data_IF_578168370802
#
_entry.id   IF_578168370802
#
_cell.length_a   1.000
_cell.length_b   1.000
_cell.length_c   1.000
_cell.angle_alpha   90.00
_cell.angle_beta   90.00
_cell.angle_gamma   90.00
#
_symmetry.space_group_name_H-M   'P 1'
#
loop_
_entity.id
_entity.type
_entity.pdbx_description
1 polymer ?
#
# COMPACT_ATOMS: atom_id res chain seq x y z
N UNK A 1 -4.47 -9.55 6.54
CA UNK A 1 -4.23 -9.93 4.82
C UNK A 1 -4.80 -11.28 4.40
N UNK A 2 -4.66 -11.69 3.29
CA UNK A 2 -5.00 -12.73 2.39
C UNK A 2 -3.83 -13.39 1.86
N UNK A 3 -3.04 -14.41 1.31
CA UNK A 3 -2.20 -14.29 0.43
C UNK A 3 -2.14 -13.20 -0.33
N UNK A 4 -3.53 -13.45 -0.98
CA UNK A 4 -3.72 -12.57 -2.67
C UNK A 4 -3.53 -10.87 -2.52
N UNK A 5 -3.97 -10.97 -0.87
CA UNK A 5 -3.93 -9.06 -1.06
C UNK A 5 -2.11 -9.00 -1.11
N UNK A 6 -1.75 -9.85 -0.24
CA UNK A 6 -0.23 -9.63 -0.09
C UNK A 6 0.70 -9.71 -1.54
N UNK A 7 0.00 -10.24 -2.43
CA UNK A 7 0.68 -10.35 -3.33
C UNK A 7 0.48 -8.69 -4.48
N UNK A 8 -0.77 -9.02 -4.50
CA UNK A 8 -1.43 -7.01 -4.83
C UNK A 8 -0.67 -6.06 -4.08
N UNK A 9 -0.43 -6.01 -2.96
CA UNK A 9 0.44 -5.41 -2.45
C UNK A 9 2.04 -5.51 -2.73
N UNK A 10 2.45 -6.35 -2.48
CA UNK A 10 3.89 -6.39 -3.51
C UNK A 10 3.84 -6.12 -4.65
N UNK A 11 2.85 -6.19 -5.71
CA UNK A 11 2.88 -5.34 -7.10
C UNK A 11 2.63 -4.63 -7.20
N UNK A 12 1.56 -3.53 -6.54
CA UNK A 12 1.72 -2.15 -6.62
C UNK A 12 2.76 -1.93 -5.97
N UNK A 13 3.12 -2.02 -5.31
CA UNK A 13 4.65 -1.19 -4.60
C UNK A 13 5.67 -1.43 -5.78
N UNK A 14 5.66 -2.89 -6.41
CA UNK A 14 6.79 -3.02 -7.55
C UNK A 14 6.20 -1.98 -8.84
N UNK A 15 5.15 -1.83 -9.05
CA UNK A 15 4.68 -1.17 -9.95
C UNK A 15 5.24 1.00 -9.84
N UNK A 16 4.88 0.98 -8.49
CA UNK A 16 5.58 2.54 -8.72
C UNK A 16 7.37 2.31 -8.59
N UNK A 17 7.87 1.67 -7.95
CA UNK A 17 9.13 1.62 -8.27
C UNK A 17 9.39 1.59 -9.55
N UNK A 18 8.78 0.94 -10.78
CA UNK A 18 8.77 0.79 -12.20
C UNK A 18 8.71 1.97 -12.83
N UNK A 19 7.31 2.58 -12.44
CA UNK A 19 7.12 4.04 -12.64
C UNK A 19 8.03 5.19 -12.46
N UNK A 20 8.60 4.79 -10.99
CA UNK A 20 9.65 6.07 -10.73
C UNK A 20 11.10 5.77 -11.73
N UNK A 21 11.64 4.61 -12.14
CA UNK A 21 12.42 3.95 -12.66
C UNK A 21 12.27 4.05 -14.02
N UNK A 22 10.92 4.05 -15.18
CA UNK A 22 11.01 4.40 -16.33
C UNK A 22 10.94 6.12 -16.51
N UNK A 23 10.45 6.99 -15.19
CA UNK A 23 10.36 8.49 -15.60
C UNK A 23 11.85 9.20 -15.56
N UNK A 24 12.98 8.15 -14.84
CA UNK A 24 14.48 8.75 -14.46
C UNK A 24 15.09 8.28 -15.68
N UNK A 25 14.56 6.81 -16.38
CA UNK A 25 15.97 6.26 -17.18
C UNK A 25 14.95 6.33 -18.29
N UNK A 26 13.73 7.02 -18.79
CA UNK A 26 13.02 7.01 -20.41
C UNK A 26 12.81 8.06 -20.35
N UNK A 27 13.07 9.25 -20.74
CA UNK A 27 12.58 10.84 -20.96
C UNK A 27 11.22 10.97 -21.83
N UNK A 28 11.31 9.98 -23.08
CA UNK A 28 10.43 10.23 -23.38
C UNK A 28 8.58 9.30 -23.36
N UNK A 29 8.79 8.84 -21.56
CA UNK A 29 7.62 8.15 -21.37
C UNK A 29 7.09 9.79 -20.19
N UNK A 30 7.66 11.08 -20.53
CA UNK A 30 7.58 12.03 -19.85
C UNK A 30 6.52 12.60 -20.49
N UNK A 31 6.18 12.27 -22.05
CA UNK A 31 4.97 13.00 -22.95
C UNK A 31 3.60 12.84 -22.04
N UNK A 32 3.19 14.20 -22.01
CA UNK A 32 1.72 14.24 -21.30
C UNK A 32 0.53 13.51 -21.77
N UNK A 33 0.51 12.63 -22.84
CA UNK A 33 -0.41 11.40 -22.89
C UNK A 33 0.42 9.87 -22.56
N UNK A 34 1.63 9.74 -22.10
CA UNK A 34 1.84 8.74 -21.84
C UNK A 34 2.16 8.54 -20.48
N UNK A 35 2.66 9.68 -20.40
CA UNK A 35 2.33 10.12 -18.08
C UNK A 35 1.43 9.95 -17.92
N UNK A 36 0.34 10.45 -18.57
CA UNK A 36 -1.20 10.60 -18.19
C UNK A 36 -1.81 8.96 -17.82
N UNK A 37 -1.55 8.27 -19.03
CA UNK A 37 -1.78 6.94 -18.79
C UNK A 37 -0.88 6.80 -18.04
N UNK A 38 0.17 6.49 -17.68
CA UNK A 38 0.50 5.51 -17.11
C UNK A 38 0.50 6.09 -15.27
N UNK A 39 0.42 7.43 -14.92
CA UNK A 39 -0.67 7.76 -13.93
C UNK A 39 -1.62 7.36 -13.09
N UNK A 40 -2.45 7.29 -14.60
CA UNK A 40 -4.04 6.83 -14.30
C UNK A 40 -3.74 5.65 -13.93
N UNK A 41 -3.15 4.58 -14.09
CA UNK A 41 -3.04 2.85 -13.96
C UNK A 41 -2.21 3.26 -12.44
N UNK A 42 -1.19 4.13 -12.34
CA UNK A 42 -0.74 4.17 -10.97
C UNK A 42 -2.10 4.67 -9.62
N UNK A 43 -3.00 5.46 -9.99
CA UNK A 43 -4.16 5.55 -9.42
C UNK A 43 -5.11 4.99 -9.00
N UNK A 44 -5.09 4.11 -9.92
CA UNK A 44 -5.88 2.80 -10.10
C UNK A 44 -5.00 1.85 -8.67
N UNK A 45 -3.93 1.13 -9.00
CA UNK A 45 -3.12 0.74 -7.94
C UNK A 45 -3.15 1.33 -6.78
N UNK A 46 -2.60 2.36 -7.24
CA UNK A 46 -2.73 3.27 -5.49
C UNK A 46 -3.68 2.82 -4.42
N UNK A 47 -5.18 3.39 -5.48
CA UNK A 47 -6.81 2.72 -4.75
C UNK A 47 -6.19 1.22 -4.29
N UNK A 48 -6.36 0.33 -4.95
CA UNK A 48 -6.39 -0.82 -4.72
C UNK A 48 -5.83 -0.98 -3.57
N UNK A 49 -4.27 -0.83 -3.17
CA UNK A 49 -3.14 -0.55 -2.46
C UNK A 49 -3.55 -0.15 -0.89
N UNK A 50 -4.51 0.78 -1.10
CA UNK A 50 -5.16 1.25 0.30
C UNK A 50 -6.20 1.17 0.67
N UNK A 51 -7.15 0.56 -0.23
CA UNK A 51 -8.53 -0.35 0.25
C UNK A 51 -8.01 -1.21 0.93
N UNK A 52 -7.28 -2.50 0.27
CA UNK A 52 -6.82 -3.82 0.80
C UNK A 52 -5.73 -3.19 2.16
N UNK A 53 -4.83 -2.16 2.35
CA UNK A 53 -4.47 -1.71 3.25
C UNK A 53 -5.32 -1.36 4.56
N UNK A 54 -6.71 -0.41 4.21
CA UNK A 54 -7.52 -0.05 5.44
C UNK A 54 -8.32 -1.33 5.65
N UNK A 55 -8.81 -1.88 4.39
CA UNK A 55 -9.18 -3.78 4.93
C UNK A 55 -8.49 -4.36 6.03
N UNK A 56 -7.40 -4.58 5.93
CA UNK A 56 -6.11 -4.81 7.36
C UNK A 56 -6.60 -4.56 8.25
N UNK A 57 -6.25 -3.02 8.24
CA UNK A 57 -6.24 -1.86 9.64
C UNK A 57 -7.86 -2.67 10.22
N UNK A 58 -9.15 -2.24 9.79
CA UNK A 58 -10.26 -2.96 10.11
C UNK A 58 -10.20 -3.57 10.57
N UNK A 59 -9.61 -4.98 10.20
CA UNK A 59 -9.93 -6.59 10.54
C UNK A 59 -8.85 -6.70 11.49
N UNK A 60 -7.74 -6.00 11.71
CA UNK A 60 -6.74 -6.40 12.91
C UNK A 60 -7.06 -5.50 14.18
N UNK A 61 -7.12 -7.08 15.02
CA UNK A 61 -7.20 -6.25 16.55
C UNK A 61 -6.13 -5.67 16.90
N UNK A 62 -5.64 -4.05 17.37
CA UNK A 62 -4.93 -3.47 18.24
C UNK A 62 -5.32 -3.30 19.28
N UNK A 63 -4.42 -3.70 20.13
CA UNK A 63 -3.90 -3.44 21.57
C UNK A 63 -4.62 -2.08 22.08
N UNK A 64 -5.04 -1.16 21.08
CA UNK A 64 -5.68 -0.05 21.47
C UNK A 64 -6.78 1.06 20.38
N UNK A 65 -7.57 0.97 20.32
CA UNK A 65 -8.24 1.82 19.54
C UNK A 65 -7.45 3.09 19.12
N UNK A 66 -6.95 3.88 19.85
CA UNK A 66 -6.11 4.85 19.46
C UNK A 66 -4.75 4.91 18.47
N UNK A 67 -4.28 3.61 18.54
CA UNK A 67 -2.90 3.13 17.56
C UNK A 67 -3.67 2.63 16.42
N UNK A 68 -5.20 2.42 16.43
CA UNK A 68 -5.33 2.43 14.99
C UNK A 68 -5.91 3.42 14.29
N UNK A 69 -6.40 4.75 14.71
CA UNK A 69 -6.70 5.62 14.47
C UNK A 69 -5.47 6.33 14.08
N UNK A 70 -4.56 6.31 15.09
CA UNK A 70 -2.73 7.09 14.13
C UNK A 70 -2.65 6.23 12.82
N UNK A 71 -2.59 4.81 12.79
CA UNK A 71 -2.19 3.92 11.55
C UNK A 71 -3.11 4.50 10.49
N UNK A 72 -4.27 5.28 10.85
CA UNK A 72 -5.67 5.60 9.75
C UNK A 72 -4.91 6.59 9.29
N UNK A 73 -5.19 7.69 10.18
CA UNK A 73 -4.40 9.28 9.71
C UNK A 73 -3.34 9.20 8.90
N UNK A 74 -2.31 8.33 9.51
CA UNK A 74 -1.36 8.50 8.84
C UNK A 74 -1.19 7.58 7.76
N UNK A 75 -1.47 6.62 7.38
CA UNK A 75 -1.88 6.40 5.96
C UNK A 75 -2.81 6.72 4.96
N UNK A 76 -3.75 7.84 5.60
CA UNK A 76 -4.16 8.85 4.86
C UNK A 76 -3.57 10.38 4.27
N UNK A 77 -2.33 10.63 5.62
CA UNK A 77 -2.10 12.13 4.99
C UNK A 77 -0.43 11.82 4.54
N UNK A 78 0.04 10.48 4.85
CA UNK A 78 1.19 10.21 4.83
C UNK A 78 1.30 8.51 4.07
N UNK A 79 1.03 8.89 2.82
CA UNK A 79 0.60 7.47 1.67
C UNK A 79 1.96 6.35 1.92
N UNK A 80 3.02 7.34 1.89
CA UNK A 80 4.49 6.21 2.18
C UNK A 80 4.61 5.39 3.16
N UNK A 81 3.95 5.38 4.49
CA UNK A 81 3.56 5.12 5.36
C UNK A 81 2.82 3.59 5.31
N UNK A 82 1.92 3.87 3.86
CA UNK A 82 1.70 2.32 3.90
C UNK A 82 2.42 1.35 3.80
N UNK A 83 3.77 1.37 3.25
CA UNK A 83 5.37 0.54 3.40
C UNK A 83 5.95 0.35 4.36
N UNK A 84 5.59 1.29 5.54
CA UNK A 84 6.08 0.72 6.68
C UNK A 84 4.92 0.11 7.91
N UNK A 85 3.76 0.53 7.15
CA UNK A 85 2.64 -0.52 8.04
C UNK A 85 2.50 -1.56 7.82
N UNK A 86 2.78 -1.99 6.25
CA UNK A 86 2.66 -3.35 5.59
C UNK A 86 4.17 -4.39 6.22
N UNK A 87 5.03 -3.49 6.01
CA UNK A 87 6.32 -4.29 6.41
C UNK A 87 5.94 -4.92 8.14
N UNK A 88 5.51 -3.64 8.83
CA UNK A 88 5.50 -4.21 10.52
C UNK A 88 4.08 -5.14 10.78
N UNK A 89 2.52 -4.81 9.87
CA UNK A 89 1.78 -5.36 10.37
C UNK A 89 1.31 -6.08 9.23
N UNK A 90 1.11 -5.97 8.00
CA UNK A 90 0.72 -6.61 6.88
C UNK A 90 1.03 -7.59 6.56
N UNK A 91 2.64 -8.19 6.40
CA UNK A 91 2.88 -9.56 6.58
C UNK A 91 2.66 -10.30 7.56
N UNK A 92 2.80 -9.91 8.99
CA UNK A 92 2.61 -10.78 10.01
C UNK A 92 1.51 -11.21 10.04
N UNK A 93 1.29 -12.30 10.52
CA UNK A 93 0.08 -13.12 10.99
C UNK A 93 -0.83 -12.62 12.11
N UNK A 94 -2.37 -12.63 11.41
CA UNK A 94 -2.75 -12.05 12.86
C UNK A 94 -2.37 -13.11 13.54
N UNK A 95 -1.75 -12.34 14.97
CA UNK A 95 -1.66 -13.50 16.08
C UNK A 95 -3.31 -13.29 16.66
N UNK A 96 -3.52 -14.42 16.65
CA UNK A 96 -4.66 -15.16 17.71
C UNK A 96 -4.59 -14.98 18.88
N UNK A 97 -4.88 -13.81 19.79
CA UNK A 97 -4.23 -14.21 20.93
C UNK A 97 -4.14 -15.39 21.84
N UNK A 98 -4.05 -16.65 21.76
CA UNK A 98 -3.84 -18.20 22.34
C UNK A 98 -2.63 -18.74 21.82
N UNK A 99 -1.25 -17.67 21.62
CA UNK A 99 0.35 -18.42 21.50
C UNK A 99 0.06 -18.27 23.47
N UNK A 100 0.35 -19.15 24.26
CA UNK A 100 0.98 -19.40 25.67
C UNK A 100 2.62 -18.94 25.55
#
# INVERSE_FOLDING_TARGET
>A
MTTIEKILSIVSIGYFIFLALILVFVPASRQLPILLTLCGIGVVVNAILLYITFKDVFSRQFSSETTRYKWIILILFFMPTILVYLALHGFRPHSTANDP
#
